data_IF_364017571886
#
_entry.id   IF_364017571886
#
_cell.length_a   1.000
_cell.length_b   1.000
_cell.length_c   1.000
_cell.angle_alpha   90.00
_cell.angle_beta   90.00
_cell.angle_gamma   90.00
#
_symmetry.space_group_name_H-M   'P 1'
#
loop_
_entity.id
_entity.type
_entity.pdbx_description
1 polymer ?
#
# COMPACT_ATOMS: atom_id res chain seq x y z
N UNK A 1 -38.02 -15.98 -36.59
CA UNK A 1 -36.50 -16.54 -36.67
C UNK A 1 -35.88 -15.20 -35.84
N UNK A 2 -35.87 -15.01 -34.79
CA UNK A 2 -34.19 -14.36 -34.34
C UNK A 2 -33.21 -14.90 -33.94
N UNK A 3 -32.19 -14.93 -34.49
CA UNK A 3 -30.99 -15.79 -34.07
C UNK A 3 -30.10 -15.09 -32.85
N UNK A 4 -30.51 -15.75 -31.97
CA UNK A 4 -29.80 -15.07 -30.58
C UNK A 4 -28.25 -15.67 -30.97
N UNK A 5 -27.02 -14.75 -30.92
CA UNK A 5 -26.12 -14.60 -30.83
C UNK A 5 -25.58 -15.04 -29.46
N UNK A 6 -24.69 -15.99 -29.00
CA UNK A 6 -24.36 -15.73 -27.28
C UNK A 6 -23.19 -15.41 -27.42
N UNK A 7 -23.33 -14.18 -26.36
CA UNK A 7 -22.45 -13.25 -25.72
C UNK A 7 -21.43 -13.98 -25.28
N UNK A 8 -20.31 -14.66 -25.46
CA UNK A 8 -19.25 -15.37 -24.62
C UNK A 8 -18.85 -14.60 -23.51
N UNK A 9 -19.30 -15.04 -22.30
CA UNK A 9 -19.12 -14.50 -20.85
C UNK A 9 -17.25 -14.73 -21.39
N UNK A 10 -16.41 -13.63 -21.60
CA UNK A 10 -15.29 -13.87 -20.80
C UNK A 10 -15.06 -13.81 -19.06
N UNK A 11 -15.67 -14.78 -18.48
CA UNK A 11 -15.14 -15.05 -16.92
C UNK A 11 -13.61 -14.92 -17.21
N UNK A 12 -13.22 -13.95 -16.53
CA UNK A 12 -11.82 -13.82 -16.37
C UNK A 12 -11.31 -15.04 -15.52
N UNK A 13 -10.70 -16.12 -16.31
CA UNK A 13 -9.26 -17.14 -15.53
C UNK A 13 -8.41 -15.76 -15.39
N UNK A 14 -8.28 -16.01 -14.15
CA UNK A 14 -7.13 -15.23 -13.36
C UNK A 14 -5.83 -15.70 -14.06
N UNK A 15 -5.06 -15.33 -14.88
CA UNK A 15 -3.50 -15.90 -15.34
C UNK A 15 -2.99 -15.66 -13.29
N UNK A 16 -2.95 -16.84 -12.81
CA UNK A 16 -1.98 -16.47 -11.67
C UNK A 16 -1.21 -15.29 -11.63
N UNK A 17 -1.31 -13.80 -10.81
CA UNK A 17 -0.63 -13.73 -10.31
C UNK A 17 0.47 -13.86 -10.52
N UNK A 18 1.56 -12.88 -11.23
CA UNK A 18 2.56 -13.27 -11.78
C UNK A 18 3.46 -12.43 -10.33
N UNK A 19 4.35 -12.95 -9.71
CA UNK A 19 4.77 -12.14 -8.55
C UNK A 19 6.06 -12.15 -8.31
N UNK A 20 7.29 -12.23 -9.31
CA UNK A 20 8.75 -12.54 -9.29
C UNK A 20 9.43 -11.64 -9.32
N UNK A 21 8.60 -10.37 -9.33
CA UNK A 21 8.99 -9.29 -9.00
C UNK A 21 9.32 -8.84 -7.43
N UNK A 22 8.90 -9.65 -6.59
CA UNK A 22 9.08 -9.82 -5.09
C UNK A 22 9.28 -11.05 -4.77
N UNK A 23 9.99 -11.04 -3.44
CA UNK A 23 10.31 -12.60 -2.60
C UNK A 23 9.32 -12.60 -2.07
N UNK A 24 8.50 -13.86 -2.64
CA UNK A 24 7.52 -14.10 -1.96
C UNK A 24 7.92 -15.31 -0.66
N UNK A 25 7.44 -14.94 0.37
CA UNK A 25 7.41 -15.91 1.26
C UNK A 25 6.70 -17.30 1.62
N UNK A 26 7.36 -18.26 1.38
CA UNK A 26 6.32 -19.30 1.77
C UNK A 26 5.18 -19.67 2.95
N UNK A 27 5.67 -18.56 3.79
CA UNK A 27 3.91 -17.92 4.93
C UNK A 27 2.93 -17.21 4.22
N UNK A 28 3.05 -16.63 3.15
CA UNK A 28 2.52 -16.05 2.20
C UNK A 28 1.19 -17.62 1.14
N UNK A 29 2.12 -18.73 0.66
CA UNK A 29 1.93 -19.39 0.46
C UNK A 29 1.32 -20.94 0.92
N UNK A 30 0.92 -20.96 2.45
CA UNK A 30 -0.14 -21.85 2.91
C UNK A 30 -1.16 -22.00 2.15
N UNK A 31 -2.29 -23.54 2.62
CA UNK A 31 -2.85 -23.68 1.69
C UNK A 31 -4.32 -22.91 2.23
N UNK A 32 -4.28 -21.95 3.65
CA UNK A 32 -5.16 -21.25 4.08
C UNK A 32 -5.45 -19.93 3.44
N UNK A 33 -3.86 -19.58 3.28
CA UNK A 33 -3.23 -17.99 2.74
C UNK A 33 -3.40 -17.62 1.19
N UNK A 34 -3.14 -19.15 0.54
CA UNK A 34 -2.99 -18.42 -0.72
C UNK A 34 -3.29 -18.45 -1.88
N UNK A 35 -5.01 -18.33 -1.95
CA UNK A 35 -5.82 -18.10 -2.95
C UNK A 35 -6.10 -16.86 -2.52
N UNK A 36 -6.52 -16.45 -1.06
CA UNK A 36 -6.91 -15.56 -0.52
C UNK A 36 -5.68 -13.97 -1.13
N UNK A 37 -4.63 -14.69 -0.83
CA UNK A 37 -3.55 -13.47 -1.27
C UNK A 37 -3.02 -13.37 -2.44
N UNK A 38 -3.28 -14.25 -3.33
CA UNK A 38 -3.11 -14.47 -4.85
C UNK A 38 -4.50 -13.28 -5.51
N UNK A 39 -5.56 -13.06 -5.03
CA UNK A 39 -6.84 -12.55 -5.27
C UNK A 39 -6.51 -11.41 -5.19
N UNK A 40 -6.19 -11.08 -3.83
CA UNK A 40 -5.78 -9.64 -3.27
C UNK A 40 -5.05 -8.72 -3.90
N UNK A 41 -3.40 -9.91 -4.50
CA UNK A 41 -2.65 -9.69 -5.38
C UNK A 41 -2.99 -8.87 -6.80
N UNK A 42 -3.98 -9.67 -7.21
CA UNK A 42 -4.78 -9.03 -8.58
C UNK A 42 -5.43 -8.12 -8.76
N UNK A 43 -6.47 -7.90 -7.42
CA UNK A 43 -6.90 -7.15 -6.99
C UNK A 43 -6.43 -5.53 -7.20
N UNK A 44 -5.11 -5.96 -6.37
CA UNK A 44 -4.42 -4.57 -6.17
C UNK A 44 -4.24 -3.98 -7.25
N UNK A 45 -3.46 -4.62 -8.40
CA UNK A 45 -2.97 -4.61 -9.46
C UNK A 45 -4.20 -3.71 -10.62
N UNK A 46 -5.30 -4.01 -10.58
CA UNK A 46 -6.36 -3.26 -11.31
C UNK A 46 -7.04 -2.03 -10.77
N UNK A 47 -6.98 -2.55 -9.04
CA UNK A 47 -6.88 -1.05 -8.70
C UNK A 47 -5.69 0.32 -8.63
N UNK A 48 -4.63 -0.60 -8.99
CA UNK A 48 -3.98 0.62 -8.78
C UNK A 48 -3.41 1.32 -10.49
N UNK A 49 -3.93 0.10 -11.20
CA UNK A 49 -4.07 0.54 -12.85
C UNK A 49 -5.16 1.53 -12.89
N UNK A 50 -6.00 0.99 -12.44
CA UNK A 50 -7.34 2.58 -12.63
C UNK A 50 -6.97 3.35 -11.82
N UNK A 51 -6.64 3.59 -10.79
CA UNK A 51 -6.04 4.55 -9.92
C UNK A 51 -5.20 5.53 -10.91
N UNK A 52 -4.01 4.82 -11.47
CA UNK A 52 -3.46 5.93 -12.61
C UNK A 52 -3.85 6.12 -13.81
N UNK A 53 -4.99 5.59 -14.70
CA UNK A 53 -5.68 5.83 -15.42
C UNK A 53 -6.57 6.93 -14.94
N UNK A 54 -7.24 7.36 -13.79
CA UNK A 54 -8.20 7.96 -13.70
C UNK A 54 -7.20 9.34 -13.03
N UNK A 55 -6.10 8.92 -12.34
CA UNK A 55 -5.28 10.67 -12.63
C UNK A 55 -4.87 11.09 -13.75
N UNK A 56 -4.94 10.19 -14.45
CA UNK A 56 -3.87 10.70 -15.87
C UNK A 56 -5.20 11.67 -17.02
N UNK A 57 -6.50 10.98 -16.34
CA UNK A 57 -7.18 11.93 -16.85
C UNK A 57 -8.53 13.41 -16.12
N UNK A 58 -7.43 13.41 -14.83
CA UNK A 58 -7.99 14.73 -14.13
C UNK A 58 -6.59 15.46 -14.92
N UNK A 59 -5.67 15.46 -15.91
CA UNK A 59 -4.75 16.35 -16.54
C UNK A 59 -5.63 16.63 -17.31
N UNK A 60 -6.63 16.09 -17.96
CA UNK A 60 -7.39 16.97 -18.59
C UNK A 60 -8.37 17.69 -17.92
N UNK A 61 -9.04 18.77 -19.00
CA UNK A 61 -10.22 19.66 -18.74
C UNK A 61 -11.40 19.08 -18.31
N UNK A 62 -12.10 19.41 -17.47
CA UNK A 62 -13.53 18.54 -17.36
C UNK A 62 -14.30 19.19 -18.13
N UNK A 63 -14.88 18.17 -18.64
CA UNK A 63 -15.88 17.69 -20.04
C UNK A 63 -17.20 18.93 -19.71
N UNK A 64 -17.44 19.57 -21.04
CA UNK A 64 -19.32 20.19 -21.04
C UNK A 64 -20.14 19.58 -20.24
N UNK A 65 -21.08 20.21 -20.62
CA UNK A 65 -22.41 19.39 -19.54
C UNK A 65 -22.91 18.59 -20.67
N UNK A 66 -22.87 18.58 -21.18
CA UNK A 66 -23.64 17.53 -22.13
C UNK A 66 -22.87 15.99 -22.80
N UNK A 67 -22.29 15.76 -21.55
CA UNK A 67 -21.19 14.74 -22.32
C UNK A 67 -21.47 13.25 -20.70
N UNK A 68 -21.75 12.12 -20.97
CA UNK A 68 -21.33 11.25 -20.04
C UNK A 68 -19.95 11.35 -19.63
N UNK A 69 -18.84 11.78 -19.91
CA UNK A 69 -17.56 11.99 -19.41
C UNK A 69 -17.58 13.13 -18.80
N UNK A 70 -18.48 14.20 -18.85
CA UNK A 70 -18.14 15.18 -17.45
C UNK A 70 -18.38 14.36 -15.84
N UNK A 71 -20.02 13.51 -16.32
CA UNK A 71 -20.03 12.64 -14.85
C UNK A 71 -18.78 12.05 -14.66
N UNK A 72 -18.25 11.41 -15.42
CA UNK A 72 -17.09 10.41 -15.65
C UNK A 72 -16.15 10.99 -14.91
N UNK A 73 -16.11 12.68 -15.04
CA UNK A 73 -14.69 13.28 -14.77
C UNK A 73 -15.28 13.55 -13.27
N UNK A 74 -16.16 14.16 -13.35
CA UNK A 74 -16.82 15.06 -11.95
C UNK A 74 -16.94 13.40 -10.52
N UNK A 75 -16.80 12.14 -10.66
CA UNK A 75 -17.01 11.18 -9.90
C UNK A 75 -15.27 11.07 -9.89
N UNK A 76 -14.45 10.98 -10.87
CA UNK A 76 -13.11 10.85 -10.32
C UNK A 76 -12.54 11.69 -9.71
N UNK A 77 -13.07 12.84 -9.99
CA UNK A 77 -12.46 14.18 -8.77
C UNK A 77 -12.90 14.44 -7.77
N UNK A 78 -14.09 13.94 -7.39
CA UNK A 78 -14.84 13.43 -6.12
C UNK A 78 -14.00 12.45 -5.24
N UNK A 79 -13.55 11.53 -5.89
CA UNK A 79 -12.43 10.75 -5.25
C UNK A 79 -10.85 10.59 -5.37
N UNK A 80 -10.14 11.34 -6.53
CA UNK A 80 -8.64 11.90 -6.08
C UNK A 80 -9.31 13.19 -4.54
N UNK A 81 -9.73 13.75 -4.16
CA UNK A 81 -10.57 14.76 -3.21
C UNK A 81 -10.51 13.15 -1.92
N UNK A 82 -11.31 12.45 -1.99
CA UNK A 82 -11.86 11.85 -0.88
C UNK A 82 -10.92 10.77 0.00
N UNK A 83 -9.54 10.63 -1.09
CA UNK A 83 -8.59 9.34 -1.15
C UNK A 83 -7.38 10.26 -0.97
N UNK A 84 -7.19 11.28 -1.86
CA UNK A 84 -5.41 11.88 -1.85
C UNK A 84 -5.34 13.08 -1.17
N UNK A 85 -6.92 14.15 -1.08
CA UNK A 85 -7.17 15.19 -0.41
C UNK A 85 -6.45 16.24 -0.82
N UNK A 86 -6.79 16.22 -2.79
CA UNK A 86 -6.86 17.87 -2.98
C UNK A 86 -8.24 17.62 -4.41
N UNK A 87 -7.77 19.03 -4.16
CA UNK A 87 -9.39 18.77 -5.26
C UNK A 87 -8.78 19.64 -7.15
N UNK A 88 -9.30 18.56 -7.61
CA UNK A 88 -8.68 18.91 -8.41
C UNK A 88 -9.11 19.87 -9.51
N UNK A 89 -8.58 20.56 -10.61
CA UNK A 89 -9.07 21.91 -11.53
C UNK A 89 -9.94 21.55 -12.13
N UNK A 90 -10.74 22.63 -12.60
CA UNK A 90 -11.49 21.88 -13.45
C UNK A 90 -10.42 22.74 -15.24
N UNK A 91 -9.82 23.10 -15.08
CA UNK A 91 -9.46 23.49 -16.29
C UNK A 91 -8.30 22.59 -16.39
N UNK A 92 -7.96 21.48 -15.45
CA UNK A 92 -6.51 20.61 -15.54
C UNK A 92 -5.93 20.68 -14.52
N UNK A 93 -5.59 19.42 -13.72
CA UNK A 93 -4.45 19.60 -13.02
C UNK A 93 -3.19 19.83 -13.31
N UNK A 94 -2.44 20.60 -12.64
CA UNK A 94 -1.28 20.72 -13.12
C UNK A 94 -0.44 19.48 -12.59
N UNK A 95 0.56 18.67 -14.02
CA UNK A 95 1.29 17.88 -13.05
C UNK A 95 2.03 17.61 -12.59
N UNK A 96 2.48 18.84 -12.15
CA UNK A 96 4.28 19.28 -11.40
C UNK A 96 3.75 19.87 -10.10
N UNK A 97 2.45 20.19 -9.47
CA UNK A 97 2.05 20.42 -8.47
C UNK A 97 2.70 19.24 -7.65
N UNK A 98 3.04 19.59 -6.61
CA UNK A 98 3.91 18.21 -5.75
C UNK A 98 3.37 17.58 -5.22
N UNK A 99 1.92 18.06 -4.90
CA UNK A 99 1.29 16.82 -4.30
C UNK A 99 0.48 15.50 -5.44
N UNK A 100 0.42 16.23 -5.93
CA UNK A 100 -0.72 15.23 -7.43
C UNK A 100 0.42 14.47 -7.96
N UNK A 101 1.95 15.28 -8.35
CA UNK A 101 3.02 14.79 -8.67
C UNK A 101 4.14 13.64 -7.91
N UNK A 102 3.37 13.91 -6.76
CA UNK A 102 3.95 12.81 -5.93
C UNK A 102 2.51 11.06 -5.82
N UNK A 103 1.28 11.59 -5.65
CA UNK A 103 0.38 10.55 -5.72
C UNK A 103 0.46 9.73 -7.27
N UNK A 104 1.00 10.18 -8.21
CA UNK A 104 1.11 9.60 -9.83
C UNK A 104 2.46 8.95 -9.78
N UNK A 105 3.61 9.74 -9.34
CA UNK A 105 4.56 8.80 -8.74
C UNK A 105 4.26 7.38 -8.01
N UNK A 106 3.80 7.83 -7.33
CA UNK A 106 3.58 6.10 -6.15
C UNK A 106 2.73 5.11 -7.80
N UNK A 107 1.12 5.59 -7.97
CA UNK A 107 0.64 4.92 -8.93
C UNK A 107 1.09 4.11 -9.93
N UNK A 108 2.19 5.42 -10.53
CA UNK A 108 2.97 4.71 -11.58
C UNK A 108 4.06 3.42 -11.40
N UNK A 109 4.48 3.24 -10.19
CA UNK A 109 4.86 2.32 -10.08
C UNK A 109 4.95 1.29 -9.68
N UNK A 110 3.83 1.49 -8.88
CA UNK A 110 3.04 -0.06 -8.63
C UNK A 110 2.19 -0.57 -9.83
N UNK A 111 2.03 0.27 -10.81
CA UNK A 111 1.18 -0.06 -12.42
C UNK A 111 2.84 -0.44 -13.02
N UNK A 112 3.88 -0.31 -13.02
CA UNK A 112 4.92 -0.94 -13.23
C UNK A 112 5.52 -2.44 -12.91
N UNK A 113 5.25 -2.21 -11.42
CA UNK A 113 5.68 -3.34 -10.48
C UNK A 113 4.23 -4.72 -10.24
N UNK A 114 2.99 -4.15 -10.41
CA UNK A 114 1.90 -5.08 -10.47
C UNK A 114 1.97 -5.31 -12.30
N UNK A 115 2.12 -4.46 -13.12
CA UNK A 115 1.40 -5.09 -14.35
C UNK A 115 2.00 -5.07 -15.26
N UNK A 116 3.53 -4.43 -15.23
CA UNK A 116 4.60 -4.31 -16.22
C UNK A 116 6.09 -5.51 -15.63
N UNK A 117 5.61 -6.23 -14.69
CA UNK A 117 6.53 -7.12 -14.09
C UNK A 117 7.86 -6.15 -13.29
N UNK A 118 8.46 -5.01 -13.48
CA UNK A 118 9.21 -4.17 -13.35
C UNK A 118 9.28 -3.51 -12.04
N UNK A 119 10.24 -4.14 -11.10
CA UNK A 119 10.26 -3.73 -9.68
C UNK A 119 11.00 -2.02 -10.02
N UNK A 120 10.44 -1.50 -9.29
CA UNK A 120 10.70 -0.01 -9.41
C UNK A 120 11.21 0.53 -7.62
N UNK A 121 12.39 0.77 -6.77
CA UNK A 121 13.55 0.43 -7.26
C UNK A 121 13.61 -1.23 -7.87
N UNK A 122 14.60 -1.42 -8.69
CA UNK A 122 15.42 -2.77 -8.68
C UNK A 122 15.69 -3.53 -7.70
N UNK A 123 16.58 -3.33 -6.41
CA UNK A 123 16.90 -3.77 -5.74
C UNK A 123 16.31 -3.14 -4.52
N UNK A 124 14.97 -2.68 -4.36
CA UNK A 124 14.59 -2.10 -3.02
C UNK A 124 15.08 -1.22 -2.59
N UNK A 125 14.74 -0.32 -1.70
CA UNK A 125 15.29 0.95 -0.89
C UNK A 125 16.19 0.62 0.21
N UNK A 126 16.50 -0.52 0.49
CA UNK A 126 17.52 -1.05 1.57
C UNK A 126 18.62 -1.83 0.89
N UNK A 127 18.44 -2.22 -0.43
CA UNK A 127 19.26 -2.76 -1.21
C UNK A 127 19.08 -4.06 -1.81
N UNK A 128 18.06 -4.70 -0.97
CA UNK A 128 17.38 -6.31 -1.46
C UNK A 128 16.27 -6.47 -2.01
N UNK A 129 16.34 -6.73 -3.00
CA UNK A 129 14.87 -7.34 -3.64
C UNK A 129 13.62 -7.61 -2.91
N UNK A 130 12.43 -6.68 -2.92
CA UNK A 130 11.41 -6.72 -1.96
C UNK A 130 11.10 -7.62 -1.44
N UNK A 131 10.24 -7.97 0.08
CA UNK A 131 9.91 -9.58 0.30
C UNK A 131 8.90 -9.13 0.86
N UNK A 132 7.63 -9.99 0.21
CA UNK A 132 6.62 -10.28 1.09
C UNK A 132 5.72 -11.08 2.12
N UNK A 133 6.03 -11.11 3.26
CA UNK A 133 6.03 -11.96 4.05
C UNK A 133 4.19 -12.01 4.88
N UNK A 134 4.25 -13.08 5.37
CA UNK A 134 2.48 -12.98 6.21
C UNK A 134 2.54 -14.16 7.47
N UNK A 135 3.73 -14.14 8.28
CA UNK A 135 4.05 -14.37 9.43
C UNK A 135 5.34 -13.76 10.25
N UNK A 136 5.04 -12.93 11.33
CA UNK A 136 6.75 -12.51 11.50
C UNK A 136 7.21 -13.18 12.91
N UNK A 137 6.80 -14.57 12.73
CA UNK A 137 7.28 -15.99 13.24
C UNK A 137 8.50 -16.36 12.49
N UNK A 138 8.66 -15.51 11.14
CA UNK A 138 9.96 -15.70 10.53
C UNK A 138 11.23 -15.33 11.37
N UNK A 139 11.36 -14.45 11.95
CA UNK A 139 12.52 -13.55 12.46
C UNK A 139 12.83 -13.98 13.81
N UNK A 140 14.03 -14.62 13.37
CA UNK A 140 14.99 -15.12 14.47
C UNK A 140 15.54 -14.22 15.29
N UNK A 141 15.68 -14.34 16.41
CA UNK A 141 16.68 -13.07 17.60
C UNK A 141 18.22 -13.75 17.10
N UNK A 142 18.99 -12.80 17.11
CA UNK A 142 20.29 -13.19 17.03
C UNK A 142 20.79 -11.79 17.76
N UNK A 143 21.66 -12.45 19.15
CA UNK A 143 22.06 -11.67 19.98
C UNK A 143 23.77 -10.85 19.42
N UNK A 144 23.91 -9.53 20.26
CA UNK A 144 25.06 -8.90 19.75
C UNK A 144 26.66 -9.18 19.35
N UNK A 145 26.37 -10.55 20.86
CA UNK A 145 27.27 -11.13 20.44
C UNK A 145 27.77 -13.07 19.59
N UNK A 146 26.24 -13.48 19.18
CA UNK A 146 26.07 -14.98 18.34
C UNK A 146 26.16 -14.26 17.15
N UNK A 147 26.99 -15.16 16.68
CA UNK A 147 27.31 -15.43 15.19
C UNK A 147 26.18 -15.11 14.37
N UNK A 148 26.49 -13.59 13.41
CA UNK A 148 25.52 -13.32 12.25
C UNK A 148 25.43 -14.65 11.00
N UNK A 149 24.35 -15.02 11.34
CA UNK A 149 24.07 -16.38 9.98
C UNK A 149 23.91 -16.14 9.12
N UNK A 150 24.46 -14.88 8.22
CA UNK A 150 24.24 -13.87 7.17
C UNK A 150 25.84 -13.77 6.45
N UNK A 151 26.71 -14.02 7.59
CA UNK A 151 28.32 -13.35 7.50
C UNK A 151 28.85 -14.86 7.10
N UNK A 152 29.85 -14.75 6.35
CA UNK A 152 30.39 -15.92 5.42
C UNK A 152 31.81 -16.14 6.75
N UNK A 153 32.21 -15.19 7.09
CA UNK A 153 33.65 -15.34 8.25
C UNK A 153 32.82 -15.86 9.40
N UNK A 154 31.53 -16.15 9.76
CA UNK A 154 30.88 -16.47 11.02
C UNK A 154 31.03 -15.36 12.03
N UNK A 155 31.72 -14.20 11.70
CA UNK A 155 31.81 -13.20 13.10
C UNK A 155 30.30 -12.83 14.02
N UNK A 156 30.84 -12.46 15.27
CA UNK A 156 29.82 -12.60 15.84
C UNK A 156 28.50 -11.00 15.16
N UNK A 157 27.82 -10.68 15.74
CA UNK A 157 26.58 -9.46 15.12
C UNK A 157 27.28 -8.38 15.08
N UNK A 158 27.20 -8.06 16.33
CA UNK A 158 28.17 -6.47 16.43
C UNK A 158 29.65 -6.00 15.96
N UNK A 159 30.27 -7.32 14.54
CA UNK A 159 31.62 -7.11 14.40
C UNK A 159 30.65 -6.95 12.60
N UNK A 160 30.42 -8.36 12.32
CA UNK A 160 29.37 -8.21 10.93
C UNK A 160 28.93 -6.19 10.61
N UNK A 161 27.65 -6.35 11.66
CA UNK A 161 27.02 -5.30 11.60
C UNK A 161 27.56 -3.63 12.08
N UNK A 162 29.09 -3.81 12.33
CA UNK A 162 29.39 -3.11 13.23
C UNK A 162 28.31 -1.61 13.41
N UNK A 163 28.14 -0.89 12.06
CA UNK A 163 27.19 0.48 11.63
C UNK A 163 25.67 0.36 12.52
N UNK A 164 25.27 -0.88 12.74
CA UNK A 164 23.75 -0.95 13.33
C UNK A 164 23.87 -1.30 14.10
N UNK A 165 24.94 -2.48 15.05
CA UNK A 165 24.75 -2.94 16.54
C UNK A 165 25.98 -1.88 17.49
N UNK A 166 25.32 -0.57 17.32
CA UNK A 166 26.39 0.40 18.30
C UNK A 166 25.88 0.24 19.69
N UNK A 167 26.99 0.68 20.24
CA UNK A 167 26.64 1.26 22.07
C UNK A 167 25.88 -0.32 22.67
N UNK A 168 24.83 0.18 23.15
CA UNK A 168 24.02 -0.26 23.90
C UNK A 168 23.12 -1.56 23.10
N UNK A 169 22.93 -1.53 22.03
CA UNK A 169 22.34 -2.39 21.13
C UNK A 169 22.65 -4.01 21.80
N UNK A 170 21.46 -4.81 22.08
CA UNK A 170 20.95 -6.09 22.46
C UNK A 170 21.64 -7.07 21.31
N UNK A 171 20.96 -6.82 19.99
CA UNK A 171 20.97 -7.77 19.17
C UNK A 171 19.78 -7.34 18.10
N UNK A 172 19.54 -8.12 16.90
CA UNK A 172 18.28 -7.65 15.88
C UNK A 172 17.41 -9.40 15.26
N UNK A 173 16.13 -9.07 15.31
CA UNK A 173 15.59 -9.93 14.78
C UNK A 173 16.19 -10.37 13.35
N UNK A 174 16.69 -11.50 12.76
CA UNK A 174 16.87 -11.67 11.54
C UNK A 174 16.37 -12.27 10.80
N UNK A 175 16.17 -11.97 9.25
CA UNK A 175 15.32 -12.93 8.14
C UNK A 175 15.76 -12.35 6.69
N UNK A 176 16.03 -13.47 5.71
CA UNK A 176 16.46 -13.19 4.52
C UNK A 176 16.95 -11.93 4.27
N UNK A 177 18.72 -11.87 5.22
CA UNK A 177 19.57 -10.82 5.28
C UNK A 177 18.56 -9.10 5.51
N UNK A 178 17.57 -9.37 6.16
CA UNK A 178 16.91 -8.27 7.23
C UNK A 178 17.33 -8.41 8.34
N UNK A 179 17.49 -7.18 9.06
CA UNK A 179 18.12 -7.03 10.72
C UNK A 179 16.73 -5.80 11.06
N UNK A 180 16.03 -6.39 11.67
CA UNK A 180 15.76 -5.33 13.08
C UNK A 180 16.12 -5.30 14.15
N UNK A 181 17.15 -4.29 14.10
CA UNK A 181 17.80 -4.22 15.45
C UNK A 181 16.93 -3.44 16.81
N UNK A 182 17.13 -4.36 18.24
CA UNK A 182 16.68 -3.92 19.30
C UNK A 182 17.55 -3.61 20.10
N UNK A 183 17.54 -2.36 20.87
CA UNK A 183 18.15 -2.41 22.10
C UNK A 183 18.03 -3.65 23.34
N UNK A 184 16.84 -4.09 23.50
CA UNK A 184 16.56 -5.09 24.78
C UNK A 184 15.86 -6.47 23.59
N UNK A 185 16.08 -7.66 24.24
CA UNK A 185 15.58 -8.77 23.77
C UNK A 185 13.93 -8.71 24.01
N UNK A 186 12.98 -8.97 22.82
CA UNK A 186 11.80 -8.70 23.05
C UNK A 186 11.48 -10.23 22.80
N UNK A 187 10.23 -10.56 23.35
CA UNK A 187 9.39 -11.82 22.48
C UNK A 187 9.40 -11.78 21.39
N UNK A 188 8.81 -11.00 20.46
CA UNK A 188 9.00 -11.71 19.13
C UNK A 188 9.26 -9.66 18.44
N UNK A 189 9.03 -9.87 17.19
CA UNK A 189 9.29 -8.52 16.48
C UNK A 189 8.45 -7.35 16.92
N UNK A 190 7.35 -7.69 17.42
CA UNK A 190 6.15 -6.60 17.73
C UNK A 190 5.98 -5.92 16.37
N UNK A 191 5.84 -6.24 14.93
CA UNK A 191 5.58 -5.44 13.68
C UNK A 191 3.90 -5.73 13.87
N UNK A 192 3.45 -7.56 14.41
CA UNK A 192 1.99 -7.65 13.97
C UNK A 192 1.06 -7.78 15.76
N UNK A 193 0.99 -6.48 15.83
CA UNK A 193 0.59 -6.43 17.28
C UNK A 193 -1.27 -6.60 16.91
N UNK A 194 -2.07 -6.32 18.19
CA UNK A 194 -3.54 -6.55 17.92
C UNK A 194 -4.15 -5.15 17.30
N UNK A 195 -5.11 -5.43 16.05
CA UNK A 195 -5.39 -4.18 15.39
C UNK A 195 -4.09 -3.85 14.11
N UNK A 196 -3.17 -5.02 14.14
CA UNK A 196 -2.37 -4.39 12.92
C UNK A 196 -2.74 -5.62 11.72
N UNK A 197 -3.35 -4.82 10.63
CA UNK A 197 -3.73 -5.72 9.46
C UNK A 197 -2.05 -5.91 8.77
N UNK A 198 -1.45 -4.78 8.43
CA UNK A 198 -0.33 -5.20 7.77
C UNK A 198 0.72 -3.68 8.20
N UNK A 199 2.32 -4.14 7.91
CA UNK A 199 3.37 -3.00 7.97
C UNK A 199 3.95 -3.13 7.26
N UNK A 200 4.49 -1.74 6.73
CA UNK A 200 5.71 -1.88 5.58
C UNK A 200 6.94 -1.22 6.13
N UNK A 201 7.85 -2.10 5.84
CA UNK A 201 9.63 -1.40 6.08
C UNK A 201 10.55 -1.21 5.24
N UNK A 202 10.53 0.59 4.76
CA UNK A 202 10.96 0.61 3.31
C UNK A 202 12.37 0.50 3.67
N UNK A 203 12.95 0.69 4.54
CA UNK A 203 14.73 0.68 4.91
C UNK A 203 15.27 -0.97 4.71
N UNK A 204 13.99 -2.12 5.07
CA UNK A 204 14.31 -3.08 5.15
C UNK A 204 13.75 -3.97 4.32
N UNK A 205 12.95 -3.50 3.07
CA UNK A 205 12.87 -3.84 1.73
C UNK A 205 11.71 -5.32 2.04
N UNK A 206 11.06 -4.81 2.91
CA UNK A 206 9.66 -5.98 3.04
C UNK A 206 8.14 -5.11 3.58
N UNK A 207 7.71 -6.08 3.17
CA UNK A 207 5.87 -5.50 3.29
C UNK A 207 5.22 -6.99 4.37
N UNK A 208 4.82 -7.06 5.35
CA UNK A 208 4.08 -8.04 5.97
C UNK A 208 2.91 -7.63 6.44
N UNK A 209 2.48 -9.11 5.79
CA UNK A 209 0.56 -8.94 6.40
C UNK A 209 0.37 -10.19 7.41
N UNK A 210 -0.14 -9.37 8.69
CA UNK A 210 -0.32 -9.96 9.52
C UNK A 210 -1.19 -10.83 9.61
N UNK A 211 -1.71 -11.95 10.42
CA UNK A 211 -2.12 -13.19 10.66
C UNK A 211 -4.09 -12.18 10.77
N UNK A 212 -4.16 -11.07 11.37
CA UNK A 212 -5.47 -10.14 10.95
C UNK A 212 -5.98 -10.03 9.81
N UNK A 213 -5.51 -9.89 8.37
CA UNK A 213 -5.23 -9.84 7.32
C UNK A 213 -5.72 -11.29 6.86
N UNK A 214 -5.76 -12.24 6.93
CA UNK A 214 -6.26 -13.99 6.92
C UNK A 214 -7.38 -14.15 7.91
N UNK A 215 -7.95 -13.64 8.54
CA UNK A 215 -8.92 -14.13 8.94
C UNK A 215 -10.02 -13.66 8.29
N UNK A 216 -11.09 -14.64 8.35
CA UNK A 216 -12.33 -15.22 7.30
C UNK A 216 -13.07 -13.87 7.03
N UNK A 217 -13.46 -13.14 8.24
CA UNK A 217 -13.90 -12.39 8.04
C UNK A 217 -12.95 -10.31 7.35
N UNK A 218 -11.96 -10.97 6.76
CA UNK A 218 -11.34 -9.87 5.91
C UNK A 218 -11.01 -10.66 4.64
N UNK A 219 -10.19 -11.61 4.85
CA UNK A 219 -10.15 -12.71 3.45
C UNK A 219 -11.03 -12.79 2.39
N UNK A 220 -12.46 -12.67 3.28
CA UNK A 220 -13.65 -13.11 2.26
C UNK A 220 -14.20 -11.95 2.03
N UNK A 221 -13.58 -10.64 2.39
CA UNK A 221 -14.24 -9.61 2.17
C UNK A 221 -14.36 -9.48 1.01
N UNK A 222 -15.56 -9.22 -0.01
CA UNK A 222 -15.35 -8.35 -1.34
C UNK A 222 -14.88 -7.38 -1.41
N UNK A 223 -13.82 -7.28 -2.53
CA UNK A 223 -12.93 -5.99 -2.62
C UNK A 223 -13.90 -5.57 -3.88
N UNK A 224 -13.33 -4.06 -4.31
CA UNK A 224 -13.89 -3.17 -4.89
C UNK A 224 -13.80 -3.51 -6.73
N UNK A 225 -13.33 -4.61 -6.50
CA UNK A 225 -13.15 -4.81 -8.11
C UNK A 225 -14.36 -5.56 -8.13
N UNK A 226 -14.68 -6.91 -7.64
CA UNK A 226 -15.96 -7.81 -7.02
C UNK A 226 -16.90 -6.50 -7.45
N UNK A 227 -16.60 -6.06 -6.69
CA UNK A 227 -17.97 -4.71 -6.77
C UNK A 227 -18.26 -4.37 -8.23
N UNK A 228 -17.85 -4.14 -8.92
CA UNK A 228 -17.68 -3.82 -10.23
C UNK A 228 -18.84 -4.33 -11.40
N UNK A 229 -18.89 -5.48 -11.24
CA UNK A 229 -19.81 -6.83 -11.67
C UNK A 229 -21.35 -7.35 -10.94
N UNK A 230 -20.78 -7.05 -9.27
CA UNK A 230 -21.99 -7.85 -8.48
C UNK A 230 -22.88 -6.70 -7.27
N UNK A 231 -22.72 -4.80 -7.94
CA UNK A 231 -23.11 -4.47 -7.07
C UNK A 231 -24.66 -3.75 -7.60
N UNK A 232 -25.43 -4.21 -6.91
CA UNK A 232 -27.26 -3.76 -7.16
C UNK A 232 -27.37 -2.48 -6.43
N UNK A 233 -28.54 -2.00 -6.71
CA UNK A 233 -28.86 -0.81 -6.72
C UNK A 233 -29.49 -1.31 -5.12
N UNK A 234 -29.40 -0.22 -3.95
CA UNK A 234 -29.62 -1.13 -2.43
C UNK A 234 -28.11 -1.32 -1.79
N UNK A 235 -27.37 -2.22 -2.67
CA UNK A 235 -25.97 -1.93 -1.80
C UNK A 235 -25.64 -0.97 -0.81
N UNK A 236 -25.15 -1.65 0.39
CA UNK A 236 -24.13 -0.62 0.87
C UNK A 236 -23.01 -0.66 0.36
N UNK A 237 -22.24 0.29 -0.09
CA UNK A 237 -20.66 0.49 -0.55
C UNK A 237 -19.66 -0.35 0.29
N UNK A 238 -20.33 0.12 2.03
CA UNK A 238 -19.43 -0.07 3.11
C UNK A 238 -18.86 -1.69 2.76
N UNK A 239 -20.03 -2.49 2.38
CA UNK A 239 -20.01 -4.02 2.65
C UNK A 239 -18.91 -4.82 1.53
N UNK A 240 -17.70 -3.63 0.94
CA UNK A 240 -16.82 -3.64 0.41
C UNK A 240 -15.42 -3.94 1.07
N UNK A 241 -15.55 -4.03 2.45
CA UNK A 241 -14.86 -3.22 3.28
C UNK A 241 -13.59 -2.64 3.46
N UNK A 242 -12.76 -1.63 4.67
CA UNK A 242 -12.50 -1.36 5.17
C UNK A 242 -11.21 -2.02 5.07
N UNK A 243 -11.62 -3.57 5.48
CA UNK A 243 -10.43 -4.46 5.96
C UNK A 243 -10.18 -5.53 5.21
N UNK A 244 -10.60 -5.15 3.30
CA UNK A 244 -10.41 -6.38 2.11
C UNK A 244 -8.82 -6.74 2.33
N UNK A 245 -8.18 -7.47 2.44
CA UNK A 245 -7.10 -7.65 2.16
C UNK A 245 -6.33 -6.71 0.96
N UNK A 246 -7.28 -7.12 -0.81
CA UNK A 246 -6.49 -6.03 -1.46
C UNK A 246 -6.44 -4.34 -0.99
N UNK A 247 -7.20 -3.90 -0.02
CA UNK A 247 -6.98 -3.06 -0.16
C UNK A 247 -6.04 -2.44 0.68
N UNK A 248 -5.82 -3.37 1.82
CA UNK A 248 -4.90 -3.33 2.71
C UNK A 248 -3.65 -3.62 1.97
N UNK A 249 -3.30 -4.39 1.01
CA UNK A 249 -2.33 -4.39 -0.10
C UNK A 249 -2.13 -3.18 -0.69
N UNK A 250 -2.98 -2.60 -1.20
CA UNK A 250 -2.94 -1.36 -1.78
C UNK A 250 -2.37 -0.10 -1.32
N UNK A 251 -2.88 -0.31 0.17
CA UNK A 251 -1.87 0.25 1.16
C UNK A 251 -0.63 1.03 1.37
N UNK A 252 -0.45 -0.87 1.63
CA UNK A 252 1.30 -0.89 1.58
C UNK A 252 1.89 -0.67 0.81
N UNK A 253 1.55 -1.27 -0.19
CA UNK A 253 2.51 -0.98 -1.39
C UNK A 253 2.59 0.87 -1.81
N UNK A 254 1.60 1.19 -1.40
CA UNK A 254 1.77 2.99 -1.40
C UNK A 254 2.60 3.55 -0.35
N UNK A 255 2.69 2.64 0.47
CA UNK A 255 3.65 3.28 1.77
C UNK A 255 5.33 2.78 0.92
N UNK A 256 5.02 1.42 0.50
CA UNK A 256 6.32 1.37 -0.14
C UNK A 256 7.07 2.16 -1.24
N UNK A 257 5.75 2.32 -2.51
CA UNK A 257 6.64 2.86 -3.19
C UNK A 257 6.32 4.48 -3.12
N UNK A 258 5.84 5.12 -2.18
CA UNK A 258 5.85 6.37 -1.69
C UNK A 258 7.01 6.75 -1.11
N UNK A 259 7.90 5.66 -0.63
CA UNK A 259 9.08 5.89 0.45
C UNK A 259 10.43 6.67 -0.50
N UNK A 260 10.28 7.03 -1.96
CA UNK A 260 11.06 7.50 -2.39
C UNK A 260 11.76 8.68 -1.89
N UNK A 261 13.54 8.71 -1.53
CA UNK A 261 14.33 10.24 -1.29
C UNK A 261 14.51 10.35 0.08
N UNK A 262 14.15 10.42 1.16
CA UNK A 262 14.26 10.58 2.62
C UNK A 262 14.87 9.80 3.56
N UNK A 263 15.98 8.81 3.20
CA UNK A 263 16.74 8.11 3.43
C UNK A 263 17.37 7.82 4.45
N UNK A 264 17.17 8.40 5.56
CA UNK A 264 17.74 8.51 6.78
C UNK A 264 17.58 7.43 8.14
N UNK A 265 18.32 7.36 9.12
CA UNK A 265 18.77 5.98 10.14
C UNK A 265 17.10 6.03 10.66
N UNK A 266 16.09 6.85 10.64
CA UNK A 266 14.67 5.91 11.39
C UNK A 266 13.50 5.95 10.42
N UNK A 267 13.33 4.55 9.53
CA UNK A 267 12.10 4.45 9.06
C UNK A 267 11.65 5.78 8.00
N UNK A 268 11.82 5.47 6.79
CA UNK A 268 10.46 6.79 5.80
C UNK A 268 9.34 6.15 6.00
N UNK A 269 8.17 5.91 6.88
CA UNK A 269 7.09 5.87 7.27
C UNK A 269 6.64 7.13 6.50
N UNK A 270 5.74 6.81 5.36
CA UNK A 270 4.99 7.59 4.77
C UNK A 270 3.91 7.43 5.77
N UNK A 271 3.18 8.88 6.16
CA UNK A 271 2.24 8.41 7.75
C UNK A 271 0.94 8.19 6.87
N UNK A 272 0.39 7.32 7.55
CA UNK A 272 -1.29 7.07 6.99
C UNK A 272 -2.06 8.24 8.04
N UNK A 273 -2.39 9.10 6.38
CA UNK A 273 -3.61 9.81 6.53
C UNK A 273 -5.01 9.92 6.31
N UNK A 274 -5.59 10.62 7.09
CA UNK A 274 -7.48 10.78 6.89
C UNK A 274 -6.96 11.68 5.86
N UNK A 275 -7.90 11.95 4.56
CA UNK A 275 -8.04 12.92 3.49
C UNK A 275 -8.86 13.63 3.88
N UNK A 276 -9.69 13.55 4.28
CA UNK A 276 -11.04 13.91 4.62
C UNK A 276 -11.32 13.57 6.00
N UNK A 277 -12.03 14.84 6.87
CA UNK A 277 -12.48 14.55 8.24
C UNK A 277 -13.89 14.14 8.17
N UNK A 278 -14.47 13.61 10.05
CA UNK A 278 -15.96 13.21 9.56
C UNK A 278 -16.98 14.46 9.35
N UNK A 279 -16.74 15.09 8.99
CA UNK A 279 -17.35 16.18 8.17
C UNK A 279 -17.27 16.06 6.77
N UNK A 280 -16.61 15.75 5.83
CA UNK A 280 -16.15 16.17 4.70
C UNK A 280 -15.24 16.84 4.08
N UNK A 281 -14.62 17.55 4.97
CA UNK A 281 -13.76 18.81 5.04
C UNK A 281 -12.06 17.92 4.89
N UNK A 282 -11.48 18.47 4.18
CA UNK A 282 -9.90 17.89 3.59
C UNK A 282 -8.89 18.64 5.00
N UNK A 283 -8.72 16.99 5.65
CA UNK A 283 -7.59 17.21 6.79
C UNK A 283 -6.36 17.34 6.28
N UNK A 284 -5.04 18.61 6.85
CA UNK A 284 -4.17 18.74 6.76
C UNK A 284 -3.31 17.94 7.65
N UNK A 285 -1.67 18.07 7.59
CA UNK A 285 -1.42 18.11 8.80
C UNK A 285 -0.50 19.74 8.86
N UNK A 286 -0.66 20.19 10.00
CA UNK A 286 -0.12 21.64 10.16
C UNK A 286 1.08 21.31 10.59
N UNK A 287 2.26 22.21 10.55
CA UNK A 287 3.95 22.75 10.71
C UNK A 287 4.03 21.86 12.37
N UNK A 288 3.18 21.84 13.36
CA UNK A 288 2.88 21.45 14.88
C UNK A 288 2.69 19.77 14.92
N UNK A 289 2.68 19.60 13.35
CA UNK A 289 1.92 17.71 13.51
C UNK A 289 0.42 17.51 13.95
N UNK A 290 -0.20 18.48 14.14
CA UNK A 290 -1.65 18.41 14.36
C UNK A 290 -2.19 18.32 13.06
N UNK A 291 -3.80 17.80 13.10
CA UNK A 291 -4.64 17.57 12.30
C UNK A 291 -5.48 19.13 11.74
N UNK A 292 -5.45 19.45 10.93
CA UNK A 292 -6.32 21.17 10.81
C UNK A 292 -6.59 21.00 9.53
N UNK A 293 -8.07 21.57 9.20
CA UNK A 293 -8.65 21.81 8.11
C UNK A 293 -8.44 23.10 7.34
N UNK A 294 -7.62 24.16 8.17
CA UNK A 294 -7.07 25.18 7.60
C UNK A 294 -5.99 25.33 6.65
N UNK A 295 -6.71 24.91 5.21
CA UNK A 295 -5.40 25.06 4.46
C UNK A 295 -4.58 26.03 4.19
N UNK A 296 -4.94 27.47 4.30
CA UNK A 296 -3.89 28.97 4.41
C UNK A 296 -2.39 28.63 5.12
N UNK A 297 -2.23 27.91 6.16
CA UNK A 297 -1.43 27.96 7.34
C UNK A 297 0.05 27.40 6.55
N UNK A 298 1.27 28.46 6.32
CA UNK A 298 2.40 28.20 5.77
C UNK A 298 2.81 27.20 6.68
N UNK A 299 3.75 26.26 5.90
CA UNK A 299 4.23 25.31 6.28
C UNK A 299 3.40 23.68 6.39
N UNK A 300 2.16 23.64 5.62
CA UNK A 300 1.64 22.56 6.17
C UNK A 300 2.00 21.85 4.87
N UNK A 301 2.00 20.49 5.83
CA UNK A 301 2.52 19.37 4.89
C UNK A 301 1.76 18.63 4.26
N UNK A 302 1.22 18.69 3.19
CA UNK A 302 0.65 17.51 2.07
C UNK A 302 1.24 16.57 1.71
N UNK A 303 0.96 15.54 2.80
CA UNK A 303 1.52 13.83 2.67
C UNK A 303 0.90 13.16 1.91
N UNK A 304 1.57 12.47 1.09
CA UNK A 304 1.41 11.34 0.10
C UNK A 304 -0.33 10.61 1.09
N UNK A 305 -1.21 11.17 0.54
CA UNK A 305 -2.43 10.50 1.88
C UNK A 305 -2.55 9.29 1.08
N UNK A 306 -2.58 8.25 2.27
CA UNK A 306 -3.17 7.00 2.05
C UNK A 306 -4.15 6.48 3.29
N UNK A 307 -5.25 6.34 3.46
CA UNK A 307 -5.79 6.12 4.47
C UNK A 307 -5.65 4.95 5.97
N UNK A 308 -5.83 5.78 7.19
CA UNK A 308 -6.35 4.93 7.88
C UNK A 308 -7.96 4.65 7.43
N UNK A 309 -8.62 3.50 7.65
CA UNK A 309 -9.55 3.45 7.72
C UNK A 309 -10.67 3.71 8.62
N UNK A 310 -11.22 4.54 8.97
CA UNK A 310 -12.43 4.74 9.87
C UNK A 310 -14.00 5.68 8.79
N UNK A 311 -13.49 6.19 7.80
CA UNK A 311 -14.67 6.62 7.52
C UNK A 311 -14.54 6.86 5.81
N UNK A 312 -14.87 5.54 5.10
CA UNK A 312 -14.73 5.93 3.81
C UNK A 312 -16.14 6.28 3.03
N UNK A 313 -15.90 6.69 1.91
CA UNK A 313 -16.94 6.55 0.50
C UNK A 313 -18.07 6.86 1.07
N UNK A 314 -18.48 7.98 1.22
CA UNK A 314 -19.98 8.29 0.83
C UNK A 314 -19.99 8.74 -0.98
N UNK A 315 -21.17 7.61 -1.11
CA UNK A 315 -21.65 8.26 -2.38
C UNK A 315 -21.60 7.82 -3.96
N UNK A 316 -22.49 7.37 -4.75
CA UNK A 316 -22.88 7.41 -5.75
C UNK A 316 -23.44 8.36 -6.46
#
# INVERSE_FOLDING_TARGET
>A
MKISLPIALFAGLGLAADMNVWDLDDSCQTPERRDAFNKAYSDAEVLAVKAQEDLEKLKGARPDFVSNMRTNWDRIARAATNMFGFVPNKDGHDPNEEHYSNVRYVFDRMVKTLKDDQMVPENGYGGLKPLLLCDENRFVWVGRDDKDPHDPAGRPLRESRSHEITGSTAGAWVYKKRYLVNVVKQPSTGLCRPGTFAVTLTRNDFVIFCPPSFEAKVANTKSAVDAKDSAQEGDTLDSYSATSLSRIMVHEFAHWFGGDKSGGLENRNVPDQQAVGKNGDLVFQAPDGKRTTDASLPGIKKYVTLMVADEMIYYR
#
